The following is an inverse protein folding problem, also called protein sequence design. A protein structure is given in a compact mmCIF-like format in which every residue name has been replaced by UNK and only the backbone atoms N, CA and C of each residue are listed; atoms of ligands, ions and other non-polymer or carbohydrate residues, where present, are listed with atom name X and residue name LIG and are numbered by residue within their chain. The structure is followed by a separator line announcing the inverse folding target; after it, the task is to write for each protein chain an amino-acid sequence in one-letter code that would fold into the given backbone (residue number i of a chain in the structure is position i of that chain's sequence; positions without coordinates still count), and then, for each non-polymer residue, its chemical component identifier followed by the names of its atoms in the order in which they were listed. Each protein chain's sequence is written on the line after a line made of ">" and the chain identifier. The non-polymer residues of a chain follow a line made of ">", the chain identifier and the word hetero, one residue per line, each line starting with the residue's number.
data_IF_746775880218
#
_entry.id   IF_746775880218
#
_cell.length_a   1.000
_cell.length_b   1.000
_cell.length_c   1.000
_cell.angle_alpha   90.00
_cell.angle_beta   90.00
_cell.angle_gamma   90.00
#
_symmetry.space_group_name_H-M   'P 1'
#
loop_
_entity.id
_entity.type
_entity.pdbx_description
1 polymer ?
#
# COMPACT_ATOMS: atom_id res chain seq x y z
N UNK A 1 30.06 18.69 4.01
CA UNK A 1 28.83 18.32 2.97
C UNK A 1 28.61 17.11 3.65
N UNK A 2 27.02 16.10 3.87
CA UNK A 2 27.32 14.97 3.93
C UNK A 2 27.17 14.01 3.02
N UNK A 3 27.84 13.36 2.50
CA UNK A 3 28.25 12.33 1.77
C UNK A 3 27.72 10.88 2.21
N UNK A 4 26.37 10.35 1.41
CA UNK A 4 26.13 8.95 1.70
C UNK A 4 25.59 8.65 0.19
N UNK A 5 26.59 7.14 0.30
CA UNK A 5 26.40 6.14 -1.04
C UNK A 5 26.40 4.83 -0.32
N UNK A 6 24.98 4.67 -1.29
CA UNK A 6 24.05 3.49 -1.19
C UNK A 6 23.84 2.57 -2.58
N UNK A 7 24.42 1.60 -2.02
CA UNK A 7 24.56 0.64 -3.37
C UNK A 7 23.59 -0.48 -3.01
N UNK A 8 22.86 -0.94 -3.90
CA UNK A 8 21.69 -2.18 -3.66
C UNK A 8 21.29 -3.41 -5.00
N UNK A 9 22.59 -4.04 -4.81
CA UNK A 9 22.69 -4.80 -5.36
C UNK A 9 21.97 -5.92 -4.35
N UNK A 10 20.78 -6.69 -5.26
CA UNK A 10 19.92 -7.38 -4.38
C UNK A 10 19.15 -8.30 -5.40
N UNK A 11 18.99 -9.44 -5.45
CA UNK A 11 18.11 -10.49 -6.18
C UNK A 11 16.45 -10.49 -5.76
N UNK A 12 15.76 -10.21 -6.71
CA UNK A 12 14.04 -10.50 -6.43
C UNK A 12 13.54 -11.78 -7.05
N UNK A 13 13.82 -12.67 -6.41
CA UNK A 13 13.48 -13.79 -7.00
C UNK A 13 11.62 -13.79 -7.17
N UNK A 14 11.75 -14.23 -8.36
CA UNK A 14 10.24 -14.35 -8.56
C UNK A 14 9.45 -16.03 -9.22
N UNK A 15 8.76 -16.66 -8.96
CA UNK A 15 8.49 -18.22 -9.12
C UNK A 15 6.84 -17.75 -9.31
N UNK A 16 6.19 -18.37 -10.48
CA UNK A 16 4.91 -18.57 -10.72
C UNK A 16 4.31 -19.80 -11.15
N UNK A 17 3.22 -20.38 -10.02
CA UNK A 17 2.89 -21.49 -11.15
C UNK A 17 1.27 -21.51 -11.43
N UNK A 18 1.01 -22.90 -12.20
CA UNK A 18 0.04 -22.56 -13.10
C UNK A 18 -0.57 -23.67 -13.43
N UNK A 19 -1.75 -24.07 -12.68
CA UNK A 19 -2.08 -25.63 -12.65
C UNK A 19 -3.83 -25.64 -13.20
N UNK A 20 -3.60 -26.51 -14.47
CA UNK A 20 -5.32 -26.65 -14.88
C UNK A 20 -6.04 -28.19 -14.34
N UNK A 21 -6.81 -27.24 -12.70
CA UNK A 21 -7.14 -28.41 -12.42
C UNK A 21 -8.73 -29.02 -13.51
N UNK A 22 -9.19 -28.56 -14.55
CA UNK A 22 -10.04 -28.97 -15.53
C UNK A 22 -9.97 -28.06 -16.34
N UNK A 23 -10.40 -28.48 -17.30
CA UNK A 23 -10.66 -27.18 -18.51
C UNK A 23 -10.77 -25.69 -18.97
N UNK A 24 -11.97 -25.90 -17.43
CA UNK A 24 -12.57 -24.45 -17.09
C UNK A 24 -12.14 -23.84 -15.78
N UNK A 25 -11.00 -24.53 -14.73
CA UNK A 25 -10.64 -24.28 -13.14
C UNK A 25 -9.40 -24.13 -13.33
N UNK A 26 -8.62 -23.10 -12.94
CA UNK A 26 -7.21 -22.89 -13.46
C UNK A 26 -7.18 -22.76 -11.77
N UNK A 27 -5.32 -23.16 -11.56
CA UNK A 27 -5.12 -22.98 -9.79
C UNK A 27 -3.68 -22.37 -9.93
N UNK A 28 -3.57 -20.96 -9.82
CA UNK A 28 -2.30 -20.35 -9.67
C UNK A 28 -1.83 -19.56 -8.33
N UNK A 29 -0.49 -20.03 -8.55
CA UNK A 29 0.04 -20.07 -7.13
C UNK A 29 1.73 -19.14 -7.09
N UNK A 30 1.66 -17.73 -6.86
CA UNK A 30 2.90 -16.83 -6.79
C UNK A 30 3.62 -16.50 -5.64
N UNK A 31 4.95 -16.36 -5.62
CA UNK A 31 5.39 -16.08 -4.60
C UNK A 31 6.88 -15.13 -5.27
N UNK A 32 6.92 -13.86 -4.81
CA UNK A 32 8.04 -12.77 -5.11
C UNK A 32 8.60 -12.22 -4.04
N UNK A 33 10.10 -11.06 -4.20
CA UNK A 33 10.28 -10.14 -3.22
C UNK A 33 10.14 -9.00 -3.99
N UNK A 34 9.76 -8.33 -3.53
CA UNK A 34 9.97 -6.93 -3.85
C UNK A 34 10.41 -5.49 -3.47
N UNK A 35 10.93 -4.49 -3.76
CA UNK A 35 11.76 -3.59 -2.70
C UNK A 35 10.62 -2.60 -3.38
N UNK A 36 10.57 -1.49 -2.03
CA UNK A 36 10.30 0.37 -1.91
C UNK A 36 11.35 1.17 -1.28
N UNK A 37 11.95 1.96 -2.14
CA UNK A 37 12.97 2.64 -2.19
C UNK A 37 11.84 4.10 -0.93
N UNK A 38 12.65 4.88 0.03
CA UNK A 38 12.48 5.86 -0.04
C UNK A 38 12.61 7.11 -0.22
N UNK A 39 11.19 8.26 -0.20
CA UNK A 39 11.48 9.71 -1.48
C UNK A 39 12.97 9.96 -1.52
N UNK A 40 13.03 10.31 -2.59
CA UNK A 40 14.20 11.81 -2.80
C UNK A 40 14.91 12.15 -1.39
N UNK A 41 13.86 13.11 -1.25
CA UNK A 41 14.08 14.31 -0.01
C UNK A 41 14.11 13.24 0.97
N UNK A 42 14.26 12.04 1.53
CA UNK A 42 14.72 11.68 2.46
C UNK A 42 16.07 11.21 2.92
N UNK A 43 17.11 11.30 0.84
CA UNK A 43 18.05 10.75 0.81
C UNK A 43 19.05 12.28 1.23
N UNK A 44 18.38 13.83 1.08
CA UNK A 44 19.07 14.86 0.62
C UNK A 44 19.58 15.45 2.31
N UNK A 45 19.38 14.68 3.07
CA UNK A 45 18.75 15.55 4.50
C UNK A 45 18.05 16.75 4.70
N UNK A 46 18.46 17.03 5.52
CA UNK A 46 17.60 18.31 5.46
C UNK A 46 16.65 18.48 7.11
N UNK A 47 16.46 19.93 7.51
CA UNK A 47 15.55 20.18 8.55
C UNK A 47 14.40 20.85 7.98
N UNK A 48 13.05 20.42 8.82
CA UNK A 48 12.19 21.74 8.35
C UNK A 48 11.94 22.17 9.79
N UNK A 49 11.69 23.33 9.67
CA UNK A 49 11.34 23.74 11.09
C UNK A 49 9.50 24.16 11.35
N UNK A 50 9.32 23.92 12.86
CA UNK A 50 7.61 24.04 12.53
C UNK A 50 7.76 25.36 12.10
N UNK A 51 6.09 26.31 12.09
CA UNK A 51 5.73 27.12 12.39
C UNK A 51 5.70 27.55 14.11
N UNK A 52 6.75 28.75 14.56
CA UNK A 52 7.00 29.44 15.64
C UNK A 52 5.42 30.48 15.70
N UNK A 53 4.79 30.79 15.16
CA UNK A 53 3.52 31.43 15.40
C UNK A 53 2.76 30.60 15.99
N UNK A 54 2.68 29.26 15.85
CA UNK A 54 1.83 28.06 16.48
C UNK A 54 2.48 27.73 17.50
N UNK A 55 1.47 26.61 18.37
CA UNK A 55 2.16 26.24 20.01
C UNK A 55 2.28 24.62 18.93
N UNK A 56 3.47 24.28 20.15
CA UNK A 56 3.59 22.67 19.52
C UNK A 56 2.88 21.56 19.34
N UNK A 57 2.39 21.21 18.15
CA UNK A 57 1.39 20.02 18.45
C UNK A 57 2.06 18.72 17.52
N UNK A 58 1.14 17.67 16.98
CA UNK A 58 1.43 16.32 16.25
C UNK A 58 1.70 16.92 14.86
N UNK A 59 1.28 18.40 14.14
CA UNK A 59 1.28 18.53 13.28
C UNK A 59 2.51 20.09 12.97
N UNK A 60 3.18 20.05 14.37
CA UNK A 60 3.96 21.38 13.75
C UNK A 60 5.20 20.81 14.63
N UNK A 61 6.20 20.30 14.29
CA UNK A 61 7.36 19.87 14.73
C UNK A 61 8.35 19.88 13.90
N UNK A 62 9.82 20.26 14.61
CA UNK A 62 10.53 19.80 13.73
C UNK A 62 10.93 18.25 13.05
N UNK A 63 11.22 18.55 11.90
CA UNK A 63 11.41 17.17 10.95
C UNK A 63 12.72 17.02 10.06
N UNK A 64 13.09 16.35 10.15
CA UNK A 64 14.28 15.63 10.10
C UNK A 64 14.59 14.43 9.11
N UNK A 65 15.06 14.76 7.74
CA UNK A 65 15.07 13.60 6.74
C UNK A 65 16.59 12.34 7.53
N UNK A 66 15.66 11.56 7.55
CA UNK A 66 16.80 10.33 7.46
C UNK A 66 17.64 9.86 6.61
N UNK A 67 19.00 10.49 6.51
CA UNK A 67 19.85 9.92 5.47
C UNK A 67 20.08 8.81 5.25
N UNK A 68 20.19 8.14 6.52
CA UNK A 68 19.98 6.44 6.89
C UNK A 68 19.17 5.05 6.81
N UNK A 69 17.96 5.82 6.44
CA UNK A 69 16.76 5.27 6.34
C UNK A 69 17.26 3.91 4.88
N UNK A 70 16.76 2.66 4.65
CA UNK A 70 17.02 1.37 4.15
C UNK A 70 15.87 1.33 3.37
N UNK A 71 15.84 0.91 2.02
CA UNK A 71 14.54 0.47 1.41
C UNK A 71 14.06 -0.63 2.55
N UNK A 72 12.68 -1.03 2.15
CA UNK A 72 11.71 -2.25 2.76
C UNK A 72 11.83 -3.52 1.50
N UNK A 73 11.69 -4.81 2.15
CA UNK A 73 11.22 -5.26 1.09
C UNK A 73 10.09 -6.02 1.77
N UNK A 74 9.35 -6.86 0.68
CA UNK A 74 8.59 -7.24 1.12
C UNK A 74 8.51 -8.23 0.10
N UNK A 75 7.94 -9.90 1.22
CA UNK A 75 7.63 -11.39 0.46
C UNK A 75 6.54 -11.63 0.30
N UNK A 76 5.63 -11.71 -1.13
CA UNK A 76 4.69 -11.88 -1.13
C UNK A 76 4.00 -13.51 -1.66
N UNK A 77 3.65 -13.72 -0.78
CA UNK A 77 2.65 -14.88 -1.38
C UNK A 77 1.37 -14.85 -1.97
N UNK A 78 0.98 -15.65 -2.91
CA UNK A 78 -0.40 -15.15 -3.70
C UNK A 78 -0.99 -16.66 -3.83
N UNK A 79 -2.15 -17.18 -3.98
CA UNK A 79 -3.00 -18.26 -4.38
C UNK A 79 -3.99 -17.56 -5.22
N UNK A 80 -4.84 -18.17 -6.18
CA UNK A 80 -5.75 -17.63 -6.79
C UNK A 80 -6.29 -19.08 -7.72
N UNK A 81 -7.67 -19.28 -7.19
CA UNK A 81 -8.55 -19.91 -8.35
C UNK A 81 -9.38 -19.57 -9.19
N UNK A 82 -9.51 -20.01 -10.71
CA UNK A 82 -10.16 -18.66 -11.76
C UNK A 82 -10.94 -20.19 -12.18
N UNK A 83 -12.28 -19.78 -11.87
CA UNK A 83 -13.38 -20.70 -12.77
C UNK A 83 -13.93 -19.92 -14.07
N UNK A 84 -13.76 -20.24 -15.27
CA UNK A 84 -14.18 -19.78 -16.48
C UNK A 84 -15.75 -20.28 -16.93
N UNK A 85 -16.61 -19.58 -17.33
CA UNK A 85 -17.72 -19.89 -18.04
C UNK A 85 -17.76 -20.49 -19.26
N UNK A 86 -18.54 -21.47 -19.52
CA UNK A 86 -18.77 -21.92 -20.96
C UNK A 86 -18.94 -20.68 -22.13
N UNK A 87 -19.66 -19.74 -21.67
CA UNK A 87 -20.43 -18.39 -22.43
C UNK A 87 -19.67 -16.56 -21.51
N UNK A 88 -18.08 -16.65 -22.24
CA UNK A 88 -17.49 -15.37 -21.80
C UNK A 88 -17.75 -14.88 -20.42
N UNK A 89 -16.96 -15.49 -19.46
CA UNK A 89 -17.16 -14.92 -18.10
C UNK A 89 -16.16 -15.92 -17.61
N UNK A 90 -15.45 -14.94 -16.40
CA UNK A 90 -14.76 -15.84 -15.08
C UNK A 90 -14.97 -15.26 -13.57
N UNK A 91 -14.96 -16.22 -12.79
CA UNK A 91 -15.24 -15.86 -11.59
C UNK A 91 -13.43 -16.26 -10.92
N UNK A 92 -12.87 -15.31 -10.07
CA UNK A 92 -11.89 -15.81 -9.16
C UNK A 92 -11.57 -15.28 -7.79
N UNK A 93 -11.22 -16.50 -7.06
CA UNK A 93 -11.38 -15.74 -5.63
C UNK A 93 -9.68 -16.11 -5.73
N UNK A 94 -8.81 -14.73 -4.66
CA UNK A 94 -7.54 -15.28 -4.03
C UNK A 94 -7.40 -14.83 -2.93
N UNK A 95 -6.45 -15.32 -2.41
CA UNK A 95 -5.75 -14.89 -0.94
C UNK A 95 -4.45 -14.38 -1.20
N UNK A 96 -4.05 -13.66 -0.62
CA UNK A 96 -2.25 -13.10 -0.06
C UNK A 96 -1.85 -12.66 0.79
N UNK A 97 -0.79 -13.12 1.58
CA UNK A 97 0.26 -12.89 2.68
C UNK A 97 1.47 -12.21 1.81
N UNK A 98 2.02 -10.77 2.55
CA UNK A 98 3.09 -9.86 2.21
C UNK A 98 3.35 -9.86 3.80
N UNK A 99 4.47 -9.89 4.14
CA UNK A 99 5.66 -10.09 4.93
C UNK A 99 6.40 -9.02 4.51
N UNK A 100 6.74 -7.85 5.26
CA UNK A 100 7.21 -6.60 4.88
C UNK A 100 8.37 -6.20 6.19
N UNK A 101 9.88 -5.91 5.61
CA UNK A 101 10.88 -6.02 6.57
C UNK A 101 11.43 -4.32 6.34
N UNK A 102 12.07 -4.06 7.29
CA UNK A 102 12.59 -2.84 7.12
C UNK A 102 11.46 -2.04 6.66
N UNK A 103 10.06 -1.62 7.08
CA UNK A 103 8.94 -0.99 6.97
C UNK A 103 9.60 0.43 7.58
N UNK A 104 8.94 1.33 6.56
CA UNK A 104 9.02 3.04 7.09
C UNK A 104 8.22 2.82 8.80
N UNK A 105 8.74 3.65 9.90
CA UNK A 105 7.86 4.48 10.48
C UNK A 105 8.06 5.35 10.65
N UNK A 106 7.36 6.60 11.71
CA UNK A 106 7.87 7.97 11.92
C UNK A 106 7.62 7.96 13.58
N UNK A 107 8.91 8.27 14.36
CA UNK A 107 8.87 8.49 15.75
C UNK A 107 9.12 9.93 16.16
N UNK A 108 8.81 10.16 17.48
CA UNK A 108 8.48 12.16 17.54
C UNK A 108 9.45 11.52 19.15
N UNK A 109 10.19 12.62 19.41
CA UNK A 109 10.66 12.55 20.51
C UNK A 109 10.92 14.14 21.12
N UNK A 110 11.54 14.26 22.32
CA UNK A 110 11.12 15.81 22.68
C UNK A 110 12.69 16.33 22.08
N UNK A 111 12.86 17.40 21.76
CA UNK A 111 13.74 18.01 21.20
C UNK A 111 14.89 17.96 22.31
N UNK A 112 16.28 17.91 21.81
CA UNK A 112 17.43 17.91 22.73
C UNK A 112 17.91 19.40 23.07
N UNK A 113 18.89 19.87 23.82
CA UNK A 113 19.84 21.19 23.79
C UNK A 113 21.37 20.92 23.03
N UNK A 114 21.76 19.24 23.06
CA UNK A 114 22.53 19.14 22.43
C UNK A 114 21.71 18.79 20.29
N UNK A 115 20.67 18.76 20.15
CA UNK A 115 20.01 18.64 18.74
C UNK A 115 20.10 20.39 18.32
N UNK A 116 19.30 20.74 19.36
CA UNK A 116 19.51 22.20 19.17
C UNK A 116 20.70 23.22 18.75
N UNK A 117 22.07 23.26 19.72
CA UNK A 117 23.07 23.31 19.19
C UNK A 117 24.23 22.67 18.03
N UNK A 118 23.56 21.34 18.13
CA UNK A 118 24.21 20.92 16.44
C UNK A 118 23.69 21.48 14.94
N UNK A 119 22.20 21.61 15.45
CA UNK A 119 21.50 22.58 14.36
C UNK A 119 21.59 24.13 14.29
N UNK A 120 22.64 24.85 15.14
CA UNK A 120 22.19 25.89 15.57
C UNK A 120 21.20 26.54 15.91
N UNK A 121 20.13 26.19 16.18
CA UNK A 121 18.59 26.50 16.67
C UNK A 121 18.43 27.18 18.23
N UNK A 122 17.72 28.10 17.96
CA UNK A 122 17.90 29.07 19.25
C UNK A 122 17.02 28.00 20.47
N UNK A 123 17.20 28.04 21.22
CA UNK A 123 16.48 27.26 22.77
C UNK A 123 15.47 27.43 22.92
N UNK A 124 15.19 28.95 23.22
CA UNK A 124 14.33 29.87 23.54
C UNK A 124 13.03 29.57 22.97
N UNK A 125 13.23 29.34 21.26
CA UNK A 125 12.41 29.49 20.53
C UNK A 125 11.63 28.11 20.08
N UNK A 126 12.51 27.09 19.98
CA UNK A 126 12.34 25.86 19.58
C UNK A 126 12.27 25.04 20.67
N UNK A 127 13.00 24.98 21.52
CA UNK A 127 13.40 24.16 23.07
C UNK A 127 11.55 23.25 23.04
N UNK A 128 10.66 23.81 23.38
CA UNK A 128 9.31 23.23 22.97
C UNK A 128 8.74 22.34 22.29
N UNK A 129 9.55 22.08 21.05
CA UNK A 129 8.90 20.96 20.09
C UNK A 129 9.28 19.95 20.10
N UNK A 130 8.38 19.10 19.40
CA UNK A 130 9.09 17.53 19.16
C UNK A 130 9.93 17.86 17.93
N UNK A 131 10.93 16.78 17.74
CA UNK A 131 11.73 16.28 16.41
C UNK A 131 11.00 14.81 16.35
N UNK A 132 10.22 15.11 14.76
CA UNK A 132 10.21 14.03 13.89
C UNK A 132 11.10 13.74 12.82
N UNK A 133 11.35 11.91 12.72
CA UNK A 133 12.09 11.47 11.90
C UNK A 133 11.32 10.14 11.23
N UNK A 134 11.68 9.92 10.58
CA UNK A 134 11.92 8.29 9.55
C UNK A 134 12.09 7.80 10.25
N UNK A 135 12.61 5.80 10.32
CA UNK A 135 13.08 5.18 10.52
C UNK A 135 12.43 3.91 10.29
N UNK A 136 13.47 2.42 10.24
CA UNK A 136 13.15 1.50 9.76
C UNK A 136 12.64 0.87 10.62
N UNK A 137 10.98 -0.11 10.61
CA UNK A 137 10.78 -0.66 12.05
C UNK A 137 11.69 -2.32 11.79
N UNK A 138 11.97 -2.08 13.25
CA UNK A 138 12.84 -3.64 13.30
C UNK A 138 12.29 -4.52 13.26
N UNK A 139 11.04 -4.63 13.69
CA UNK A 139 9.71 -5.73 13.78
C UNK A 139 9.25 -5.96 12.31
N UNK A 140 8.42 -7.13 11.80
CA UNK A 140 7.86 -7.33 10.48
C UNK A 140 6.43 -6.95 10.61
N UNK A 141 6.05 -6.14 9.38
CA UNK A 141 4.73 -6.14 9.22
C UNK A 141 4.09 -7.09 8.26
N UNK A 142 2.82 -7.88 8.68
CA UNK A 142 2.41 -8.84 7.96
C UNK A 142 0.69 -8.07 7.13
N UNK A 143 0.52 -8.25 6.05
CA UNK A 143 -0.30 -7.57 5.30
C UNK A 143 -1.08 -9.01 4.34
N UNK A 144 -2.38 -9.50 4.95
CA UNK A 144 -3.09 -10.86 4.46
C UNK A 144 -4.70 -10.36 3.87
N UNK A 145 -4.43 -10.99 2.91
CA UNK A 145 -6.17 -10.33 2.13
C UNK A 145 -6.81 -11.33 1.34
N UNK A 146 -7.98 -11.31 1.04
CA UNK A 146 -8.74 -11.93 0.24
C UNK A 146 -8.83 -10.88 -0.91
N UNK A 147 -9.22 -11.68 -2.50
CA UNK A 147 -9.57 -11.10 -3.73
C UNK A 147 -10.70 -11.81 -4.15
N UNK A 148 -11.57 -10.83 -4.46
CA UNK A 148 -12.45 -11.91 -5.73
C UNK A 148 -12.97 -10.95 -6.76
N UNK A 149 -12.83 -11.72 -7.77
CA UNK A 149 -13.71 -10.84 -8.97
C UNK A 149 -14.65 -11.87 -10.11
N UNK A 150 -15.38 -10.90 -10.40
CA UNK A 150 -16.13 -11.68 -11.21
C UNK A 150 -16.18 -10.83 -12.47
N UNK A 151 -16.41 -11.66 -13.57
CA UNK A 151 -16.94 -10.65 -14.86
C UNK A 151 -17.25 -11.40 -15.99
N UNK A 152 -18.92 -10.90 -16.49
CA UNK A 152 -20.03 -12.12 -17.04
C UNK A 152 -20.57 -11.45 -18.39
N UNK A 153 -20.06 -11.85 -19.61
CA UNK A 153 -21.40 -11.48 -20.71
C UNK A 153 -22.10 -12.00 -20.69
N UNK A 154 -23.73 -11.15 -20.77
CA UNK A 154 -24.80 -11.66 -20.58
C UNK A 154 -25.44 -12.41 -22.31
N UNK A 155 -25.10 -13.39 -23.10
CA UNK A 155 -24.94 -13.65 -24.26
C UNK A 155 -26.19 -14.14 -23.93
N UNK A 156 -26.72 -14.85 -23.07
CA UNK A 156 -27.96 -15.66 -23.16
C UNK A 156 -29.55 -14.50 -22.84
N UNK A 157 -29.09 -13.40 -23.35
CA UNK A 157 -30.08 -12.38 -22.71
C UNK A 157 -30.56 -12.31 -24.47
N UNK A 158 -31.98 -12.15 -24.59
CA UNK A 158 -32.36 -11.76 -25.81
C UNK A 158 -32.09 -11.00 -26.57
N UNK A 159 -31.96 -10.64 -28.06
CA UNK A 159 -31.39 -9.26 -28.55
C UNK A 159 -31.29 -8.12 -28.46
N UNK A 160 -32.35 -7.64 -28.13
CA UNK A 160 -32.58 -5.95 -27.46
C UNK A 160 -31.51 -5.77 -26.20
N UNK A 161 -31.09 -7.18 -24.87
CA UNK A 161 -30.12 -6.98 -24.67
C UNK A 161 -28.71 -7.60 -24.67
N UNK A 162 -28.80 -7.68 -25.86
CA UNK A 162 -27.32 -8.35 -26.16
C UNK A 162 -25.99 -7.47 -26.00
N UNK A 163 -24.38 -7.78 -25.85
CA UNK A 163 -23.99 -6.66 -25.12
C UNK A 163 -23.96 -6.24 -24.18
N UNK A 164 -24.86 -6.92 -23.19
CA UNK A 164 -24.85 -6.68 -21.68
C UNK A 164 -23.36 -7.28 -20.80
N UNK A 165 -22.81 -6.91 -20.44
CA UNK A 165 -21.71 -7.24 -19.56
C UNK A 165 -21.57 -6.65 -17.67
N UNK A 166 -21.69 -7.79 -17.43
CA UNK A 166 -21.48 -7.26 -15.94
C UNK A 166 -19.72 -7.06 -14.93
N UNK A 167 -19.68 -6.84 -14.17
CA UNK A 167 -18.70 -7.38 -13.08
C UNK A 167 -18.54 -6.98 -11.89
N UNK A 168 -17.95 -7.46 -11.23
CA UNK A 168 -17.64 -7.40 -10.01
C UNK A 168 -16.28 -7.47 -9.07
N UNK A 169 -15.46 -7.19 -8.33
CA UNK A 169 -14.31 -7.04 -7.75
C UNK A 169 -14.63 -6.23 -6.30
N UNK A 170 -14.02 -7.35 -5.25
CA UNK A 170 -14.22 -6.75 -3.99
C UNK A 170 -12.19 -7.55 -3.47
N UNK A 171 -11.73 -6.48 -2.29
CA UNK A 171 -10.99 -6.92 -1.85
C UNK A 171 -11.31 -6.75 -0.04
N UNK A 172 -10.64 -7.40 0.81
CA UNK A 172 -10.77 -7.36 2.19
C UNK A 172 -8.87 -7.81 2.90
N UNK A 173 -8.47 -6.60 3.28
CA UNK A 173 -7.20 -6.78 3.67
C UNK A 173 -6.94 -6.54 4.82
N UNK A 174 -6.13 -6.71 5.64
CA UNK A 174 -5.69 -6.59 7.50
C UNK A 174 -4.24 -6.55 7.18
N UNK A 175 -3.49 -5.18 8.11
CA UNK A 175 -2.29 -5.52 8.97
C UNK A 175 -2.18 -6.10 10.41
N UNK A 176 -1.48 -7.21 10.54
CA UNK A 176 -0.81 -7.72 11.50
C UNK A 176 0.40 -7.78 11.60
N UNK A 177 0.35 -8.43 13.23
CA UNK A 177 2.19 -8.25 13.58
C UNK A 177 2.62 -7.32 14.20
N UNK A 178 3.34 -7.25 14.96
CA UNK A 178 3.95 -5.89 16.03
C UNK A 178 3.84 -4.48 15.86
N UNK A 179 4.27 -4.63 14.60
CA UNK A 179 4.50 -3.32 13.78
C UNK A 179 3.55 -2.47 13.26
N UNK A 180 2.06 -3.48 13.22
CA UNK A 180 1.37 -3.34 12.57
C UNK A 180 0.15 -1.62 12.45
N UNK A 181 0.38 -1.14 13.82
CA UNK A 181 0.02 -0.06 14.11
C UNK A 181 0.57 1.01 13.57
N UNK A 182 1.81 1.14 12.78
CA UNK A 182 2.52 1.93 12.16
C UNK A 182 2.21 1.93 10.44
N UNK A 183 1.60 0.81 10.40
CA UNK A 183 0.91 0.57 8.98
C UNK A 183 0.05 1.13 9.02
N UNK A 184 0.05 2.33 8.21
CA UNK A 184 -0.95 3.02 7.98
C UNK A 184 -1.25 2.96 6.31
N UNK A 185 -2.88 4.05 6.02
CA UNK A 185 -2.44 4.52 4.60
C UNK A 185 -3.44 3.32 3.67
N UNK A 186 -3.55 2.13 4.30
CA UNK A 186 -4.10 1.06 3.60
C UNK A 186 -5.40 1.39 3.61
N UNK A 187 -6.27 1.10 3.17
CA UNK A 187 -7.60 0.82 2.66
C UNK A 187 -8.27 -0.68 2.84
N UNK A 188 -8.77 -1.23 4.07
CA UNK A 188 -8.99 -2.23 4.48
C UNK A 188 -10.16 -3.27 3.77
N UNK A 189 -11.18 -2.43 3.29
CA UNK A 189 -12.03 -3.02 2.09
C UNK A 189 -12.58 -2.31 1.24
N UNK A 190 -12.66 -2.49 -0.23
CA UNK A 190 -13.04 -2.17 -1.15
C UNK A 190 -13.54 -2.91 -2.19
N UNK A 191 -14.52 -2.03 -3.38
CA UNK A 191 -15.32 -3.21 -3.99
C UNK A 191 -15.63 -2.30 -5.05
N UNK A 192 -15.60 -2.81 -6.56
CA UNK A 192 -16.59 -1.73 -7.56
C UNK A 192 -17.13 -3.11 -8.17
N UNK A 193 -18.21 -2.41 -8.95
CA UNK A 193 -19.17 -3.87 -9.83
C UNK A 193 -19.65 -2.41 -10.63
N UNK A 194 -20.26 -2.77 -11.86
CA UNK A 194 -20.84 -2.14 -13.07
C UNK A 194 -21.59 -3.34 -13.97
N UNK A 195 -22.24 -2.34 -14.57
CA UNK A 195 -22.67 -2.83 -15.98
C UNK A 195 -21.93 -2.24 -17.02
N UNK A 196 -22.39 -2.67 -18.01
CA UNK A 196 -21.79 -1.64 -19.26
C UNK A 196 -22.87 -2.81 -20.54
N UNK A 197 -23.43 -1.88 -21.52
CA UNK A 197 -23.57 -2.16 -22.41
C UNK A 197 -23.45 -1.89 -23.62
N UNK A 198 -22.69 -2.58 -24.71
CA UNK A 198 -21.94 -2.44 -26.02
C UNK A 198 -22.75 -2.72 -26.84
N UNK A 199 -22.92 -1.47 -28.19
CA UNK A 199 -23.77 -1.58 -29.27
C UNK A 199 -22.70 -1.19 -30.58
N UNK A 200 -23.38 -1.40 -31.17
CA UNK A 200 -22.42 -1.15 -32.76
C UNK A 200 -22.30 0.34 -32.62
N UNK A 201 -23.55 1.39 -32.12
CA UNK A 201 -23.44 2.91 -32.42
C UNK A 201 -23.49 3.82 -31.20
N UNK A 202 -22.93 2.81 -29.55
CA UNK A 202 -23.20 3.35 -28.93
C UNK A 202 -22.78 2.54 -27.28
N UNK A 203 -22.24 2.93 -26.39
CA UNK A 203 -21.47 2.44 -25.13
C UNK A 203 -22.19 2.83 -24.03
N UNK A 204 -23.11 2.20 -23.40
CA UNK A 204 -23.71 2.51 -21.82
C UNK A 204 -22.73 2.34 -20.85
N UNK A 205 -22.05 2.99 -19.60
CA UNK A 205 -21.33 2.16 -18.42
C UNK A 205 -21.81 2.78 -17.34
N UNK A 206 -22.68 2.07 -16.16
CA UNK A 206 -23.00 2.39 -14.66
C UNK A 206 -21.86 1.67 -14.13
N UNK A 207 -20.73 2.66 -12.98
CA UNK A 207 -20.31 1.86 -12.58
C UNK A 207 -20.02 2.80 -10.76
N UNK A 208 -20.14 1.33 -9.65
CA UNK A 208 -20.32 1.86 -8.44
C UNK A 208 -18.99 1.73 -8.24
N UNK A 209 -18.20 2.26 -6.85
CA UNK A 209 -17.29 2.06 -6.07
C UNK A 209 -17.35 2.28 -4.44
N UNK A 210 -17.03 1.18 -3.87
CA UNK A 210 -17.28 1.02 -2.52
C UNK A 210 -15.74 1.11 -2.17
N UNK A 211 -15.27 2.30 -1.21
CA UNK A 211 -14.04 2.30 -0.38
C UNK A 211 -14.33 2.39 1.30
N UNK A 212 -13.71 1.39 1.71
CA UNK A 212 -13.72 1.04 3.18
C UNK A 212 -13.10 2.78 4.00
N UNK A 213 -12.81 3.13 5.39
CA UNK A 213 -12.51 3.80 5.93
C UNK A 213 -10.74 3.30 5.78
N UNK A 214 -10.48 4.77 5.47
CA UNK A 214 -8.40 4.22 5.42
C UNK A 214 -8.31 4.62 7.23
N UNK A 215 -7.06 4.08 7.69
CA UNK A 215 -6.86 3.93 8.87
C UNK A 215 -5.57 4.85 8.67
N UNK A 216 -6.11 6.19 9.22
CA UNK A 216 -4.94 7.28 9.58
C UNK A 216 -3.94 6.53 10.54
N UNK A 217 -2.86 6.93 11.07
CA UNK A 217 -1.96 7.08 11.70
C UNK A 217 -2.44 7.37 13.16
N UNK A 218 -1.87 6.68 14.19
CA UNK A 218 -2.25 6.72 15.37
C UNK A 218 -1.94 8.34 15.96
N UNK A 219 -3.07 8.81 15.92
CA UNK A 219 -3.01 10.28 17.29
C UNK A 219 -2.39 10.02 18.36
N UNK A 220 -1.10 10.25 18.62
CA UNK A 220 -0.37 9.85 20.28
C UNK A 220 -1.45 11.43 20.47
#
# INVERSE_FOLDING_TARGET
>A
GLHAEKEYLRLFPNLNASFNVRENLIARASWYTSIGRPDYNQYTGGLTLPDTEQLPSNSNRISVNNIGIKPWSARTTKVRLEYYFERVGQVSVGAFRRDFKNFFGSVAFPVTPEFLALNNLDSDLYGGYDVQTNHNLTRTVRMEGLEFDYKQALTFLPERARGVQIFANASAQRATGEASNNFTGYVPRSGSWGVSLNRPKYTLKANCNYRGRRRQGVLA
#
